data_IF_306016418571
#
_entry.id   IF_306016418571
#
_cell.length_a   1.000
_cell.length_b   1.000
_cell.length_c   1.000
_cell.angle_alpha   90.00
_cell.angle_beta   90.00
_cell.angle_gamma   90.00
#
_symmetry.space_group_name_H-M   'P 1'
#
loop_
_entity.id
_entity.type
_entity.pdbx_description
1 polymer ?
#
# COMPACT_ATOMS: atom_id res chain seq x y z
N UNK A 1 -9.16 -10.31 38.91
CA UNK A 1 -9.05 -8.61 38.98
C UNK A 1 -7.94 -7.85 38.45
N UNK A 2 -6.84 -8.46 37.61
CA UNK A 2 -5.82 -7.97 36.90
C UNK A 2 -6.03 -7.91 35.36
N UNK A 3 -6.58 -8.44 34.93
CA UNK A 3 -6.83 -8.35 33.65
C UNK A 3 -7.54 -7.69 32.86
N UNK A 4 -8.51 -7.08 33.93
CA UNK A 4 -9.41 -5.93 33.75
C UNK A 4 -8.64 -4.46 33.60
N UNK A 5 -7.39 -4.14 34.51
CA UNK A 5 -6.99 -3.01 34.21
C UNK A 5 -5.64 -3.21 33.29
N UNK A 6 -5.01 -3.86 32.64
CA UNK A 6 -4.43 -3.86 31.36
C UNK A 6 -5.17 -3.10 30.07
N UNK A 7 -6.57 -3.39 30.20
CA UNK A 7 -7.56 -3.43 29.33
C UNK A 7 -8.12 -1.50 29.37
N UNK A 8 -7.89 -0.65 30.76
CA UNK A 8 -8.12 0.27 31.29
C UNK A 8 -6.95 1.33 30.64
N UNK A 9 -5.83 0.59 30.82
CA UNK A 9 -4.68 1.60 29.67
C UNK A 9 -4.61 1.01 28.37
N UNK A 10 -5.44 2.40 27.56
CA UNK A 10 -5.48 2.29 26.49
C UNK A 10 -4.76 2.08 25.12
N UNK A 11 -3.78 0.51 25.14
CA UNK A 11 -2.76 0.28 24.30
C UNK A 11 -1.92 -1.38 25.12
N UNK A 12 -2.95 -2.11 24.33
CA UNK A 12 -2.92 -3.24 24.39
C UNK A 12 -1.26 -3.73 23.61
N UNK A 13 -0.70 -4.42 23.95
CA UNK A 13 0.41 -4.91 23.20
C UNK A 13 0.32 -5.16 21.57
N UNK A 14 -0.94 -5.49 21.64
CA UNK A 14 -1.06 -5.90 20.01
C UNK A 14 -1.68 -5.23 19.09
N UNK A 15 -2.25 -3.91 19.78
CA UNK A 15 -2.62 -2.68 19.14
C UNK A 15 -1.26 -1.89 18.73
N UNK A 16 -0.32 -1.72 19.34
CA UNK A 16 1.09 -0.82 19.48
C UNK A 16 1.52 -2.08 18.11
N UNK A 17 1.89 -3.06 18.02
CA UNK A 17 1.94 -4.04 17.29
C UNK A 17 1.37 -3.99 15.66
N UNK A 18 0.38 -3.77 15.43
CA UNK A 18 -0.48 -2.99 14.04
C UNK A 18 -0.20 -2.16 13.95
N UNK A 19 -0.32 -1.24 14.69
CA UNK A 19 0.00 0.24 14.27
C UNK A 19 1.19 0.22 14.04
N UNK A 20 2.44 -0.23 14.51
CA UNK A 20 3.62 -0.17 14.00
C UNK A 20 3.59 -0.68 12.26
N UNK A 21 3.42 -2.04 12.52
CA UNK A 21 3.09 -2.79 11.03
C UNK A 21 2.47 -1.71 9.62
N UNK A 22 1.52 -1.01 10.04
CA UNK A 22 0.59 -0.66 9.29
C UNK A 22 1.50 0.74 9.00
N UNK A 23 2.46 1.56 9.74
CA UNK A 23 3.54 2.43 9.71
C UNK A 23 4.89 2.31 8.49
N UNK A 24 5.16 0.76 8.96
CA UNK A 24 6.07 0.27 8.16
C UNK A 24 5.84 0.21 6.85
N UNK A 25 4.24 -0.34 6.52
CA UNK A 25 4.11 -0.88 5.03
C UNK A 25 3.73 0.65 4.57
N UNK A 26 3.65 1.88 5.26
CA UNK A 26 3.40 3.43 4.33
C UNK A 26 5.10 3.38 4.08
N UNK A 27 5.64 3.31 4.65
CA UNK A 27 7.26 3.60 4.88
C UNK A 27 7.52 2.46 3.58
N UNK A 28 7.34 1.43 3.40
CA UNK A 28 8.18 0.70 2.15
C UNK A 28 7.38 1.22 0.89
N UNK A 29 5.90 1.75 0.85
CA UNK A 29 5.06 1.78 0.00
C UNK A 29 5.77 3.34 -0.59
N UNK A 30 6.49 4.59 0.07
CA UNK A 30 7.01 5.93 -0.43
C UNK A 30 8.58 5.32 -0.37
N UNK A 31 9.26 4.09 -0.29
CA UNK A 31 10.12 3.88 -0.99
C UNK A 31 10.18 3.51 -2.07
N UNK A 32 9.49 2.52 -1.71
CA UNK A 32 9.01 1.83 -3.37
C UNK A 32 8.52 3.16 -4.60
N UNK A 33 7.64 3.59 -4.28
CA UNK A 33 6.95 5.02 -5.39
C UNK A 33 8.32 5.95 -5.66
N UNK A 34 9.05 6.31 -4.54
CA UNK A 34 10.64 7.07 -4.82
C UNK A 34 11.52 5.92 -5.74
N UNK A 35 11.92 5.13 -5.98
CA UNK A 35 12.45 4.03 -6.15
C UNK A 35 11.86 4.09 -7.98
N UNK A 36 10.61 3.68 -7.91
CA UNK A 36 9.83 3.93 -8.99
C UNK A 36 9.65 5.03 -10.10
N UNK A 37 9.63 6.52 -9.44
CA UNK A 37 9.99 7.78 -9.82
C UNK A 37 11.22 7.52 -10.76
N UNK A 38 12.26 7.47 -9.84
CA UNK A 38 14.24 7.27 -10.27
C UNK A 38 13.79 6.77 -10.97
N UNK A 39 13.57 5.41 -11.78
CA UNK A 39 14.11 4.63 -12.42
C UNK A 39 13.21 5.22 -14.09
N UNK A 40 12.26 5.61 -13.64
CA UNK A 40 10.56 6.17 -14.72
C UNK A 40 11.83 7.04 -15.27
N UNK A 41 12.33 8.29 -14.54
CA UNK A 41 12.82 9.40 -14.89
C UNK A 41 14.04 8.78 -15.56
N UNK A 42 14.98 8.03 -14.81
CA UNK A 42 16.22 7.25 -15.70
C UNK A 42 16.01 6.54 -17.11
N UNK A 43 14.71 5.86 -17.47
CA UNK A 43 14.92 5.00 -18.45
C UNK A 43 14.15 6.41 -19.45
N UNK A 44 12.97 7.33 -19.30
CA UNK A 44 12.64 7.92 -20.46
C UNK A 44 13.55 9.35 -20.90
N UNK A 45 13.63 9.07 -22.24
CA UNK A 45 14.31 9.46 -23.08
C UNK A 45 13.86 10.91 -23.63
N UNK A 46 13.90 11.84 -23.39
CA UNK A 46 13.97 13.00 -23.50
C UNK A 46 13.68 13.34 -24.77
N UNK A 47 14.90 13.41 -25.49
CA UNK A 47 15.00 13.55 -26.58
C UNK A 47 14.15 12.69 -28.08
N UNK A 48 13.55 11.74 -27.44
CA UNK A 48 12.66 11.06 -28.74
C UNK A 48 11.26 11.94 -28.65
N UNK A 49 10.81 12.61 -27.80
CA UNK A 49 9.82 13.17 -27.33
C UNK A 49 9.74 14.39 -27.65
N UNK A 50 7.99 15.06 -28.19
CA UNK A 50 7.58 16.62 -27.91
C UNK A 50 7.86 17.09 -26.90
N UNK A 51 8.05 18.25 -26.41
CA UNK A 51 7.81 19.07 -25.66
C UNK A 51 6.86 18.76 -24.66
N UNK A 52 5.76 19.41 -25.10
CA UNK A 52 4.55 18.70 -24.15
C UNK A 52 3.67 17.39 -23.73
N UNK A 53 4.79 16.11 -24.36
CA UNK A 53 4.39 15.05 -23.81
C UNK A 53 6.01 14.85 -22.63
N UNK A 54 6.99 15.23 -22.60
CA UNK A 54 7.87 16.06 -21.59
C UNK A 54 7.03 16.23 -20.46
N UNK A 55 6.37 17.61 -20.53
CA UNK A 55 6.01 18.27 -19.51
C UNK A 55 5.18 17.23 -18.61
N UNK A 56 4.17 16.56 -19.61
CA UNK A 56 2.79 16.13 -19.06
C UNK A 56 3.62 15.08 -17.85
N UNK A 57 4.41 14.47 -18.50
CA UNK A 57 5.37 13.60 -18.01
C UNK A 57 5.89 13.52 -16.80
N UNK A 58 6.53 14.79 -16.63
CA UNK A 58 7.44 14.95 -15.41
C UNK A 58 6.16 15.41 -14.38
N UNK A 59 5.14 16.76 -14.88
CA UNK A 59 4.28 17.09 -13.89
C UNK A 59 3.41 16.03 -13.70
N UNK A 60 2.95 14.27 -14.09
CA UNK A 60 2.42 13.28 -14.02
C UNK A 60 3.31 12.56 -13.01
N UNK A 61 4.21 12.23 -13.15
CA UNK A 61 5.43 11.89 -11.96
C UNK A 61 5.15 12.64 -10.37
N UNK A 62 5.73 13.92 -10.73
CA UNK A 62 5.83 14.61 -9.63
C UNK A 62 4.16 14.84 -8.58
N UNK A 63 3.02 15.18 -9.47
CA UNK A 63 1.51 14.57 -8.76
C UNK A 63 1.33 13.25 -7.87
N UNK A 64 2.11 12.61 -8.76
CA UNK A 64 2.04 10.67 -8.54
C UNK A 64 2.32 11.26 -6.97
N UNK A 65 3.83 11.50 -6.90
CA UNK A 65 4.55 11.78 -6.02
C UNK A 65 3.99 12.32 -4.67
N UNK A 66 3.42 13.44 -5.17
CA UNK A 66 2.58 14.30 -3.96
C UNK A 66 1.40 13.21 -3.30
N UNK A 67 0.69 12.81 -4.09
CA UNK A 67 -0.34 12.03 -4.01
C UNK A 67 -0.21 10.87 -2.46
N UNK A 68 1.19 10.38 -3.46
CA UNK A 68 1.59 9.35 -2.45
C UNK A 68 2.11 9.78 -1.39
N UNK A 69 2.77 10.71 -1.20
CA UNK A 69 3.34 11.28 0.35
C UNK A 69 1.27 11.38 0.97
N UNK A 70 0.71 12.50 0.42
CA UNK A 70 -0.41 12.97 0.77
C UNK A 70 -1.42 11.31 1.50
N UNK A 71 -1.17 10.10 0.95
CA UNK A 71 -1.82 8.90 1.53
C UNK A 71 -1.09 8.48 2.98
N UNK A 72 0.35 8.66 2.60
CA UNK A 72 0.99 8.31 3.72
C UNK A 72 0.93 9.08 4.91
N UNK A 73 0.88 10.50 4.74
CA UNK A 73 0.49 11.33 5.78
C UNK A 73 -0.86 11.05 6.52
N UNK A 74 -1.89 10.82 5.60
CA UNK A 74 -3.16 10.61 6.09
C UNK A 74 -3.14 9.83 6.81
N UNK A 75 -2.77 8.65 6.41
CA UNK A 75 -2.28 7.25 7.14
C UNK A 75 -1.97 7.54 8.73
N UNK A 76 -0.82 7.83 8.78
CA UNK A 76 -0.37 8.13 9.99
C UNK A 76 -0.60 9.57 10.70
N UNK A 77 -1.43 10.11 10.72
CA UNK A 77 -2.20 10.58 11.10
C UNK A 77 -3.67 10.24 11.79
N UNK A 78 -3.92 9.23 10.94
CA UNK A 78 -5.30 8.38 10.95
C UNK A 78 -5.16 7.58 12.47
N UNK A 79 -3.69 7.07 12.38
CA UNK A 79 -2.90 6.12 13.63
C UNK A 79 -2.42 6.96 14.41
N UNK A 80 -2.56 8.33 14.87
CA UNK A 80 -2.15 9.13 15.88
C UNK A 80 -3.12 9.83 16.54
N UNK A 81 -4.38 9.76 15.92
CA UNK A 81 -5.67 10.27 16.43
C UNK A 81 -6.31 9.29 16.23
N UNK A 82 -6.16 8.26 16.14
CA UNK A 82 -7.23 7.05 16.14
C UNK A 82 -8.71 7.29 14.98
N UNK A 83 -8.42 7.55 14.29
CA UNK A 83 -9.77 8.21 13.27
C UNK A 83 -9.57 7.10 12.19
N UNK A 84 -10.08 5.84 12.13
CA UNK A 84 -10.24 5.27 10.93
C UNK A 84 -10.69 5.33 9.50
N UNK A 85 -11.20 7.05 9.45
CA UNK A 85 -11.56 7.64 7.75
C UNK A 85 -10.30 7.63 7.15
N UNK A 86 -9.04 7.81 8.37
CA UNK A 86 -7.89 8.35 7.45
C UNK A 86 -7.41 7.10 6.94
N UNK A 87 -7.17 6.44 6.85
CA UNK A 87 -6.51 5.04 6.52
C UNK A 87 -7.45 4.82 5.19
N UNK A 88 -8.58 5.21 5.01
CA UNK A 88 -9.26 4.50 3.34
C UNK A 88 -8.74 4.70 2.37
N UNK A 89 -8.09 6.35 2.21
CA UNK A 89 -6.96 6.47 0.70
C UNK A 89 -5.74 5.46 0.81
N UNK A 90 -5.52 4.93 1.73
CA UNK A 90 -4.52 3.96 1.46
C UNK A 90 -5.02 2.66 1.26
N UNK A 91 -6.33 1.96 1.72
CA UNK A 91 -6.41 1.05 1.35
C UNK A 91 -7.11 1.11 0.12
N UNK A 92 -8.01 2.13 -0.57
CA UNK A 92 -8.29 1.63 -1.98
C UNK A 92 -7.31 1.93 -2.93
N UNK A 93 -5.91 2.86 -2.67
CA UNK A 93 -4.68 2.70 -2.98
C UNK A 93 -3.80 1.43 -3.17
N UNK A 94 -4.33 1.17 -2.31
CA UNK A 94 -4.01 -0.62 -2.41
C UNK A 94 -4.53 -1.54 -2.97
N UNK A 95 -5.51 -1.49 -2.60
CA UNK A 95 -6.54 -2.89 -3.48
C UNK A 95 -6.48 -2.20 -5.52
N UNK A 96 -6.17 -1.02 -5.60
CA UNK A 96 -6.04 -0.81 -6.99
C UNK A 96 -4.94 -1.53 -7.27
N UNK A 97 -3.96 -1.17 -6.21
CA UNK A 97 -2.35 -1.79 -7.21
C UNK A 97 -2.11 -3.33 -6.45
N UNK A 98 -3.23 -4.04 -6.17
CA UNK A 98 -3.07 -5.00 -6.21
C UNK A 98 -4.39 -5.82 -6.99
N UNK A 99 -5.03 -5.01 -8.04
CA UNK A 99 -5.85 -5.39 -9.07
C UNK A 99 -4.83 -5.22 -10.44
N UNK A 100 -3.84 -4.31 -9.95
CA UNK A 100 -2.51 -3.98 -11.25
C UNK A 100 -2.08 -5.15 -11.82
N UNK A 101 -1.56 -5.79 -10.47
CA UNK A 101 -0.86 -6.58 -9.85
C UNK A 101 -0.98 -7.79 -10.70
N UNK A 102 -2.20 -8.21 -10.19
CA UNK A 102 -2.62 -9.09 -10.32
C UNK A 102 -3.04 -9.69 -12.24
N UNK A 103 -3.34 -8.77 -12.47
CA UNK A 103 -3.62 -8.34 -14.29
C UNK A 103 -2.62 -8.38 -14.95
N UNK A 104 -1.74 -7.53 -14.42
CA UNK A 104 0.08 -8.43 -15.54
C UNK A 104 1.07 -9.61 -14.67
N UNK A 105 0.01 -10.38 -13.63
CA UNK A 105 0.92 -11.17 -12.97
C UNK A 105 0.16 -12.23 -13.99
N UNK A 106 -0.87 -12.06 -14.43
CA UNK A 106 -1.52 -13.03 -15.36
C UNK A 106 -1.41 -12.82 -17.01
N UNK A 107 -0.93 -11.65 -17.52
CA UNK A 107 -0.27 -11.32 -19.09
C UNK A 107 0.98 -11.56 -18.84
N UNK A 108 1.93 -11.62 -17.96
CA UNK A 108 3.33 -12.01 -17.88
C UNK A 108 3.10 -13.48 -18.06
N UNK A 109 2.35 -14.21 -16.85
CA UNK A 109 2.14 -15.75 -17.35
C UNK A 109 2.04 -16.67 -18.21
N UNK A 110 1.03 -15.46 -19.29
CA UNK A 110 0.82 -16.00 -20.35
C UNK A 110 1.54 -15.77 -21.54
N UNK A 111 2.82 -14.44 -21.75
CA UNK A 111 3.77 -14.41 -22.33
C UNK A 111 4.93 -15.35 -21.84
N UNK A 112 4.65 -15.78 -20.88
CA UNK A 112 6.16 -16.83 -20.51
C UNK A 112 5.85 -17.76 -20.78
N UNK A 113 4.31 -18.88 -20.46
CA UNK A 113 3.90 -19.62 -21.05
C UNK A 113 4.06 -19.76 -22.59
N UNK A 114 3.73 -19.01 -23.85
CA UNK A 114 3.70 -18.71 -24.41
C UNK A 114 5.26 -18.46 -25.25
N UNK A 115 6.14 -18.23 -24.54
CA UNK A 115 7.63 -17.84 -25.49
C UNK A 115 8.56 -18.96 -25.06
N UNK A 116 7.80 -20.28 -23.94
CA UNK A 116 8.85 -21.11 -23.23
C UNK A 116 8.35 -22.02 -24.36
N UNK A 117 6.95 -22.19 -25.21
CA UNK A 117 5.97 -23.32 -25.87
C UNK A 117 6.72 -22.94 -27.07
N UNK A 118 6.67 -22.21 -27.72
CA UNK A 118 7.05 -21.38 -28.79
C UNK A 118 8.70 -21.28 -29.31
N UNK A 119 9.46 -20.74 -28.58
CA UNK A 119 10.88 -20.28 -28.58
C UNK A 119 11.99 -21.10 -27.75
N UNK A 120 11.16 -21.56 -26.77
CA UNK A 120 12.17 -22.57 -25.50
C UNK A 120 12.58 -21.54 -24.65
N UNK A 121 12.18 -20.31 -24.73
CA UNK A 121 13.26 -18.79 -24.12
C UNK A 121 12.02 -18.95 -22.51
N UNK A 122 13.28 -19.13 -21.80
CA UNK A 122 12.79 -18.74 -20.48
C UNK A 122 13.40 -17.37 -19.66
N UNK A 123 13.88 -16.72 -20.00
CA UNK A 123 14.94 -15.54 -19.82
C UNK A 123 13.70 -14.30 -18.97
N UNK A 124 12.59 -14.88 -19.21
CA UNK A 124 11.17 -13.38 -18.82
C UNK A 124 10.36 -13.77 -17.85
N UNK A 125 11.07 -15.09 -16.97
CA UNK A 125 10.15 -15.58 -16.00
C UNK A 125 10.06 -14.42 -14.44
N UNK A 126 11.32 -14.08 -14.55
CA UNK A 126 11.87 -12.68 -13.59
C UNK A 126 10.84 -11.92 -13.38
N UNK A 127 10.34 -11.41 -14.69
CA UNK A 127 9.00 -10.49 -14.73
C UNK A 127 7.73 -11.18 -14.14
N UNK A 128 7.17 -12.08 -14.15
CA UNK A 128 6.52 -12.47 -13.34
C UNK A 128 6.83 -13.00 -12.12
N UNK A 129 7.54 -13.20 -11.30
CA UNK A 129 7.93 -13.60 -10.21
C UNK A 129 7.86 -11.96 -9.40
N UNK A 130 8.22 -11.07 -10.34
CA UNK A 130 8.45 -9.89 -9.49
C UNK A 130 6.51 -9.45 -8.91
N UNK A 131 5.76 -9.80 -9.74
CA UNK A 131 4.62 -9.31 -9.97
C UNK A 131 3.68 -10.00 -8.90
N UNK A 132 4.21 -11.73 -8.77
CA UNK A 132 3.90 -12.37 -7.67
C UNK A 132 4.27 -11.69 -6.57
N UNK A 133 5.12 -11.60 -5.79
CA UNK A 133 6.02 -10.84 -4.99
C UNK A 133 5.38 -9.81 -4.26
N UNK A 134 5.35 -9.05 -5.45
CA UNK A 134 4.27 -7.10 -5.07
C UNK A 134 2.70 -7.90 -5.20
N UNK A 135 2.05 -8.91 -5.46
CA UNK A 135 0.62 -9.38 -5.32
C UNK A 135 0.61 -9.65 -3.60
N UNK A 136 1.79 -10.80 -3.16
CA UNK A 136 1.86 -10.76 -1.94
C UNK A 136 1.86 -9.40 -0.98
N UNK A 137 2.50 -8.44 -1.51
CA UNK A 137 2.92 -7.70 -0.38
C UNK A 137 1.30 -7.06 -0.36
N UNK A 138 0.97 -6.41 -1.36
CA UNK A 138 -0.54 -5.43 -1.59
C UNK A 138 -1.41 -6.46 -0.43
N UNK A 139 -1.58 -7.91 -0.45
CA UNK A 139 -2.42 -8.88 -0.34
C UNK A 139 -2.11 -8.46 1.74
N UNK A 140 -0.63 -8.38 2.16
CA UNK A 140 -0.68 -8.36 3.33
C UNK A 140 -0.93 -6.80 3.85
N UNK A 141 -0.30 -5.55 2.89
CA UNK A 141 -0.58 -4.16 3.51
C UNK A 141 -1.84 -4.12 3.14
N UNK A 142 -3.02 -4.64 2.95
CA UNK A 142 -4.38 -3.95 2.88
C UNK A 142 -4.99 -5.31 3.80
N UNK A 143 -4.61 -6.31 4.67
CA UNK A 143 -4.65 -7.00 5.32
C UNK A 143 -4.75 -6.19 7.23
N UNK A 144 -3.28 -5.90 7.27
CA UNK A 144 -3.06 -5.11 8.24
C UNK A 144 -3.71 -3.71 8.33
N UNK A 145 -3.70 -3.36 7.33
CA UNK A 145 -4.47 -1.56 7.66
C UNK A 145 -5.89 -1.50 7.77
N UNK A 146 -6.98 -2.94 7.24
CA UNK A 146 -7.98 -3.20 7.24
C UNK A 146 -8.12 -3.95 8.89
N UNK A 147 -7.03 -4.45 9.28
CA UNK A 147 -7.15 -5.13 10.89
C UNK A 147 -7.21 -4.10 11.80
N UNK A 148 -6.09 -3.10 11.21
CA UNK A 148 -6.20 -1.79 12.10
C UNK A 148 -7.00 -1.01 12.22
N UNK A 149 -7.95 -0.76 11.59
CA UNK A 149 -8.63 0.17 10.96
C UNK A 149 -10.27 -0.51 11.91
N UNK A 150 -10.65 -1.63 11.59
CA UNK A 150 -11.62 -2.25 12.22
C UNK A 150 -11.27 -2.12 13.92
N UNK A 151 -9.79 -2.52 14.51
CA UNK A 151 -9.59 -2.08 15.64
C UNK A 151 -9.96 -0.76 16.05
N UNK A 152 -9.57 0.50 15.56
CA UNK A 152 -9.96 1.44 15.35
C UNK A 152 -11.56 1.91 15.98
N UNK A 153 -12.37 1.36 15.12
CA UNK A 153 -14.18 1.26 14.96
C UNK A 153 -14.35 0.61 16.09
N UNK A 154 -13.88 -0.64 16.68
CA UNK A 154 -14.42 -1.07 17.68
C UNK A 154 -14.07 -0.49 19.17
N UNK A 155 -13.59 0.02 19.36
CA UNK A 155 -12.72 1.18 20.48
C UNK A 155 -13.75 1.98 20.76
N UNK A 156 -13.44 3.11 19.36
CA UNK A 156 -14.49 3.93 18.80
C UNK A 156 -16.32 3.78 19.74
N UNK A 157 -16.77 2.70 18.94
CA UNK A 157 -17.65 2.06 19.44
C UNK A 157 -17.95 1.38 21.13
N UNK A 158 -17.03 1.28 21.66
CA UNK A 158 -16.84 0.79 23.05
C UNK A 158 -16.95 2.17 24.01
N UNK A 159 -15.99 2.99 23.54
CA UNK A 159 -15.53 4.31 24.66
C UNK A 159 -17.53 5.10 24.22
N UNK A 160 -18.65 4.92 23.18
CA UNK A 160 -19.77 5.61 22.98
C UNK A 160 -20.76 5.10 23.80
N UNK A 161 -20.83 3.48 24.10
CA UNK A 161 -21.66 2.77 25.01
C UNK A 161 -21.54 2.74 26.15
N UNK A 162 -20.40 2.55 26.54
CA UNK A 162 -20.26 2.08 28.03
C UNK A 162 -20.31 3.61 28.87
N UNK A 163 -19.96 4.66 28.66
CA UNK A 163 -20.60 5.59 29.92
C UNK A 163 -21.60 6.17 30.07
N UNK A 164 -22.93 5.48 29.17
CA UNK A 164 -24.26 4.97 29.39
C UNK A 164 -23.95 4.24 30.46
N UNK A 165 -23.67 3.46 31.50
CA UNK A 165 -23.98 2.10 32.36
C UNK A 165 -23.11 2.45 33.76
N UNK A 166 -22.47 3.51 34.16
CA UNK A 166 -22.25 4.07 35.41
C UNK A 166 -22.90 5.35 36.09
#
# INVERSE_FOLDING_TARGET
>A
MTILFSKMTGNSPQTNGTALGVRIIGGSFLCLSIISSVIACALWNTENHTLGNNIFYYVGLFATQMLNILIVYLMNRGITLQKAHYLQPFIICALLHLIICILLSAIFFLYVVTRATFYSVWSDLGFFFVFVILTGFWIIAISLAREYRDYIIYDDFLHETLPSFV
#
